data_IF_962119504218
#
_entry.id   IF_962119504218
#
_cell.length_a   1.000
_cell.length_b   1.000
_cell.length_c   1.000
_cell.angle_alpha   90.00
_cell.angle_beta   90.00
_cell.angle_gamma   90.00
#
_symmetry.space_group_name_H-M   'P 1'
#
loop_
_entity.id
_entity.type
_entity.pdbx_description
1 polymer ?
#
# COMPACT_ATOMS: atom_id res chain seq x y z
N UNK A 1 -10.77 -8.12 -21.55
CA UNK A 1 -10.93 -6.96 -22.46
C UNK A 1 -10.87 -5.58 -22.04
N UNK A 2 -9.71 -5.11 -22.95
CA UNK A 2 -9.27 -3.75 -22.09
C UNK A 2 -10.58 -2.15 -22.14
N UNK A 3 -10.97 -1.86 -21.31
CA UNK A 3 -12.18 -1.00 -21.28
C UNK A 3 -11.66 0.81 -20.56
N UNK A 4 -10.63 0.88 -20.05
CA UNK A 4 -9.72 1.80 -20.14
C UNK A 4 -8.54 2.46 -20.32
N UNK A 5 -8.39 1.61 -21.51
CA UNK A 5 -7.17 1.60 -22.46
C UNK A 5 -6.87 3.49 -22.67
N UNK A 6 -7.96 4.03 -23.60
CA UNK A 6 -8.23 5.48 -23.49
C UNK A 6 -7.88 6.59 -23.08
N UNK A 7 -8.20 5.95 -21.19
CA UNK A 7 -8.06 6.78 -20.04
C UNK A 7 -7.14 7.49 -20.05
N UNK A 8 -6.81 8.50 -19.01
CA UNK A 8 -5.38 9.48 -18.16
C UNK A 8 -5.26 8.59 -17.12
N UNK A 9 -6.33 7.28 -16.87
CA UNK A 9 -6.25 6.70 -15.37
C UNK A 9 -4.82 5.86 -15.41
N UNK A 10 -4.01 5.80 -14.10
CA UNK A 10 -2.79 5.02 -13.63
C UNK A 10 -3.35 3.63 -14.64
N UNK A 11 -2.49 3.10 -14.91
CA UNK A 11 -2.01 1.89 -14.96
C UNK A 11 -2.56 0.83 -14.26
N UNK A 12 -2.58 1.10 -13.00
CA UNK A 12 -3.01 -0.36 -11.75
C UNK A 12 -4.63 0.03 -11.56
N UNK A 13 -5.34 1.47 -11.72
CA UNK A 13 -6.85 1.85 -11.81
C UNK A 13 -6.88 0.71 -12.79
N UNK A 14 -6.49 0.90 -14.24
CA UNK A 14 -6.76 0.63 -15.30
C UNK A 14 -6.64 -1.12 -15.13
N UNK A 15 -5.91 -1.62 -14.75
CA UNK A 15 -6.25 -3.01 -14.88
C UNK A 15 -7.04 -3.57 -13.74
N UNK A 16 -6.84 -3.07 -12.53
CA UNK A 16 -7.70 -3.18 -11.81
C UNK A 16 -9.23 -3.04 -12.19
N UNK A 17 -9.91 -2.03 -12.38
CA UNK A 17 -11.18 -1.66 -12.53
C UNK A 17 -11.63 -2.98 -14.16
N UNK A 18 -10.62 -2.88 -15.25
CA UNK A 18 -10.77 -4.20 -16.68
C UNK A 18 -11.32 -5.44 -15.54
N UNK A 19 -10.14 -5.66 -14.89
CA UNK A 19 -10.20 -7.38 -14.42
C UNK A 19 -11.69 -7.42 -13.51
N UNK A 20 -12.13 -6.40 -12.73
CA UNK A 20 -13.29 -6.37 -12.06
C UNK A 20 -14.66 -6.39 -13.19
N UNK A 21 -14.52 -5.76 -14.25
CA UNK A 21 -15.88 -5.70 -15.31
C UNK A 21 -15.84 -7.49 -15.83
N UNK A 22 -14.54 -7.59 -16.58
CA UNK A 22 -14.33 -8.68 -17.20
C UNK A 22 -14.74 -10.40 -16.14
N UNK A 23 -14.44 -10.52 -15.12
CA UNK A 23 -15.00 -11.64 -13.74
C UNK A 23 -16.38 -10.72 -13.88
N UNK A 24 -16.90 -9.68 -13.31
CA UNK A 24 -18.75 -9.50 -13.36
C UNK A 24 -19.48 -10.02 -14.80
N UNK A 25 -18.95 -9.74 -15.46
CA UNK A 25 -19.49 -10.43 -16.64
C UNK A 25 -19.71 -11.52 -16.78
N UNK A 26 -17.93 -12.21 -16.67
CA UNK A 26 -18.21 -13.93 -16.31
C UNK A 26 -18.95 -14.38 -15.98
N UNK A 27 -18.91 -14.01 -14.52
CA UNK A 27 -19.67 -14.45 -13.81
C UNK A 27 -21.27 -14.59 -13.95
N UNK A 28 -21.88 -13.22 -14.20
CA UNK A 28 -23.43 -13.61 -14.63
C UNK A 28 -23.81 -13.72 -15.96
N UNK A 29 -22.21 -14.12 -16.80
CA UNK A 29 -22.59 -14.75 -18.60
C UNK A 29 -23.71 -13.25 -18.93
N UNK A 30 -23.46 -11.98 -18.59
CA UNK A 30 -23.99 -10.88 -19.49
C UNK A 30 -22.82 -9.93 -19.69
N UNK A 31 -23.54 -9.35 -20.63
CA UNK A 31 -22.94 -8.58 -21.75
C UNK A 31 -22.71 -7.40 -20.68
N UNK A 32 -21.73 -6.41 -20.58
CA UNK A 32 -21.62 -5.24 -19.62
C UNK A 32 -22.45 -4.16 -19.67
N UNK A 33 -23.47 -3.88 -20.75
CA UNK A 33 -24.43 -2.92 -21.28
C UNK A 33 -25.69 -3.79 -20.79
N UNK A 34 -25.82 -5.13 -20.22
CA UNK A 34 -26.89 -5.68 -19.48
C UNK A 34 -26.90 -5.49 -18.02
N UNK A 35 -25.83 -5.57 -17.49
CA UNK A 35 -24.93 -5.38 -16.44
C UNK A 35 -25.63 -4.03 -15.94
N UNK A 36 -25.14 -3.31 -16.66
CA UNK A 36 -25.25 -1.63 -16.01
C UNK A 36 -26.14 -0.85 -16.40
N UNK A 37 -27.46 -1.94 -17.07
CA UNK A 37 -28.49 -1.39 -17.04
C UNK A 37 -29.69 -1.92 -15.89
N UNK A 38 -28.97 -2.02 -15.27
CA UNK A 38 -29.98 -3.39 -14.03
C UNK A 38 -29.23 -3.24 -12.38
N UNK A 39 -28.95 -1.91 -12.68
CA UNK A 39 -27.87 -1.26 -11.41
C UNK A 39 -28.26 -2.70 -9.71
N UNK A 40 -29.38 -2.96 -9.32
CA UNK A 40 -29.75 -3.37 -8.68
C UNK A 40 -29.76 -5.01 -8.67
N UNK A 41 -30.56 -5.66 -9.82
CA UNK A 41 -30.79 -7.16 -10.03
C UNK A 41 -29.18 -7.40 -10.15
N UNK A 42 -28.26 -6.52 -10.99
CA UNK A 42 -27.00 -7.00 -11.33
C UNK A 42 -26.42 -6.96 -9.79
N UNK A 43 -26.36 -6.28 -8.76
CA UNK A 43 -25.84 -6.22 -7.55
C UNK A 43 -26.03 -7.96 -7.25
N UNK A 44 -27.21 -7.37 -6.63
CA UNK A 44 -27.97 -8.31 -5.98
C UNK A 44 -27.25 -10.24 -6.52
N UNK A 45 -27.13 -10.24 -7.92
CA UNK A 45 -27.08 -11.60 -8.67
C UNK A 45 -25.32 -11.59 -8.32
N UNK A 46 -24.72 -10.58 -8.28
CA UNK A 46 -23.02 -10.31 -7.35
C UNK A 46 -22.95 -10.90 -6.12
N UNK A 47 -23.78 -11.17 -5.44
CA UNK A 47 -23.99 -11.26 -3.69
C UNK A 47 -23.76 -12.78 -3.79
N UNK A 48 -25.13 -13.49 -5.01
CA UNK A 48 -24.93 -14.66 -4.98
C UNK A 48 -23.85 -15.68 -5.24
N UNK A 49 -22.97 -15.38 -6.42
CA UNK A 49 -21.64 -15.89 -6.55
C UNK A 49 -21.08 -16.84 -5.94
N UNK A 50 -20.83 -17.75 -6.17
CA UNK A 50 -20.28 -18.48 -5.26
C UNK A 50 -18.69 -18.69 -5.24
N UNK A 51 -18.38 -18.19 -6.16
CA UNK A 51 -16.77 -18.05 -6.41
C UNK A 51 -16.48 -16.60 -5.67
N UNK A 52 -16.87 -15.85 -4.93
CA UNK A 52 -16.38 -14.64 -4.68
C UNK A 52 -16.78 -14.19 -3.20
N UNK A 53 -15.63 -13.84 -2.83
CA UNK A 53 -15.38 -13.49 -1.49
C UNK A 53 -16.11 -12.10 -1.14
N UNK A 54 -17.87 -12.52 -0.64
CA UNK A 54 -18.62 -11.70 0.14
C UNK A 54 -18.14 -10.56 0.93
N UNK A 55 -17.32 -9.51 0.65
CA UNK A 55 -17.19 -8.51 1.56
C UNK A 55 -17.49 -6.90 0.89
N UNK A 56 -18.12 -6.38 1.94
CA UNK A 56 -18.07 -4.49 1.29
C UNK A 56 -17.05 -4.52 0.75
N UNK A 57 -15.41 -4.46 1.04
CA UNK A 57 -14.62 -4.32 -0.03
C UNK A 57 -14.44 -4.88 -0.94
N UNK A 58 -14.59 -6.32 -1.44
CA UNK A 58 -14.67 -6.98 -2.24
C UNK A 58 -16.06 -5.73 -3.13
N UNK A 59 -17.08 -5.73 -2.81
CA UNK A 59 -17.88 -5.13 -3.28
C UNK A 59 -17.97 -3.81 -3.74
N UNK A 60 -17.34 -2.99 -3.31
CA UNK A 60 -16.79 -1.58 -3.29
C UNK A 60 -15.98 -1.78 -4.29
N UNK A 61 -15.13 -2.56 -4.84
CA UNK A 61 -14.03 -2.78 -5.92
C UNK A 61 -14.80 -3.14 -7.24
N UNK A 62 -15.97 -3.84 -7.16
CA UNK A 62 -17.02 -3.96 -8.22
C UNK A 62 -17.77 -2.52 -8.56
N UNK A 63 -18.71 -2.20 -7.80
CA UNK A 63 -19.12 -0.97 -7.67
C UNK A 63 -18.30 0.48 -8.49
N UNK A 64 -17.17 0.63 -7.82
CA UNK A 64 -16.24 1.33 -8.09
C UNK A 64 -15.77 1.31 -9.63
N UNK A 65 -16.02 -0.09 -10.19
CA UNK A 65 -15.41 -0.15 -11.48
C UNK A 65 -16.17 0.36 -12.39
N UNK A 66 -17.95 -0.17 -12.23
CA UNK A 66 -19.01 0.52 -12.75
C UNK A 66 -19.11 1.82 -13.04
N UNK A 67 -19.14 2.21 -11.47
CA UNK A 67 -19.24 4.28 -11.97
C UNK A 67 -17.77 4.88 -12.53
N UNK A 68 -17.36 4.08 -12.58
CA UNK A 68 -15.45 4.65 -13.46
C UNK A 68 -15.94 4.43 -14.43
N UNK A 69 -16.55 2.91 -14.87
CA UNK A 69 -16.67 2.95 -17.00
C UNK A 69 -17.56 3.99 -17.32
N UNK A 70 -18.82 4.32 -16.39
CA UNK A 70 -19.48 5.03 -17.12
C UNK A 70 -19.54 6.75 -16.49
N UNK A 71 -18.34 6.85 -16.37
CA UNK A 71 -17.39 8.14 -15.47
C UNK A 71 -16.63 8.50 -17.41
N UNK A 72 -15.45 7.20 -17.66
CA UNK A 72 -14.59 7.73 -18.57
C UNK A 72 -15.16 7.37 -19.87
N UNK A 73 -16.26 6.36 -19.73
CA UNK A 73 -16.65 6.17 -21.29
C UNK A 73 -17.66 6.33 -21.91
N UNK A 74 -18.18 6.71 -23.28
CA UNK A 74 -19.46 7.77 -23.65
C UNK A 74 -20.30 6.53 -23.79
N UNK A 75 -20.71 6.25 -22.46
CA UNK A 75 -21.99 5.01 -22.37
C UNK A 75 -23.34 5.49 -22.13
N UNK A 76 -24.49 5.96 -23.17
CA UNK A 76 -26.11 6.62 -23.32
C UNK A 76 -26.56 5.50 -21.91
N UNK A 77 -26.64 6.10 -20.90
CA UNK A 77 -27.34 5.22 -19.67
C UNK A 77 -28.36 6.34 -19.15
N UNK A 78 -29.75 6.03 -18.84
CA UNK A 78 -30.60 6.64 -18.88
C UNK A 78 -29.39 7.42 -17.05
N UNK A 79 -30.50 8.48 -16.85
CA UNK A 79 -30.05 9.60 -15.77
C UNK A 79 -30.67 8.67 -14.37
N UNK A 80 -31.64 8.34 -14.55
CA UNK A 80 -31.70 7.37 -13.04
C UNK A 80 -30.92 6.25 -12.75
N UNK A 81 -30.41 5.61 -13.50
CA UNK A 81 -29.56 4.07 -13.61
C UNK A 81 -28.72 4.59 -12.99
N UNK A 82 -27.90 5.38 -13.78
CA UNK A 82 -26.72 6.16 -12.95
C UNK A 82 -26.80 6.75 -11.94
N UNK A 83 -27.46 7.49 -11.19
CA UNK A 83 -27.92 7.61 -9.83
C UNK A 83 -27.68 6.47 -9.13
N UNK A 84 -28.74 5.57 -9.78
CA UNK A 84 -28.94 4.09 -8.55
C UNK A 84 -27.55 3.47 -8.42
N UNK A 85 -26.53 3.65 -9.49
CA UNK A 85 -25.54 2.99 -9.51
C UNK A 85 -24.38 3.75 -8.22
N UNK A 86 -24.93 5.36 -8.31
CA UNK A 86 -23.87 6.12 -7.40
C UNK A 86 -24.00 5.82 -6.17
N UNK A 87 -25.54 5.90 -5.94
CA UNK A 87 -26.42 5.69 -4.86
C UNK A 87 -25.46 4.13 -4.29
N UNK A 88 -25.60 2.92 -4.80
CA UNK A 88 -25.33 1.83 -4.28
C UNK A 88 -23.58 1.99 -4.05
N UNK A 89 -23.05 2.45 -4.97
CA UNK A 89 -21.58 2.46 -4.70
C UNK A 89 -21.18 3.77 -3.60
N UNK A 90 -21.89 4.72 -3.05
CA UNK A 90 -21.65 5.44 -1.85
C UNK A 90 -22.73 4.56 -1.07
N UNK A 91 -23.32 3.82 -0.83
CA UNK A 91 -23.87 3.12 0.50
C UNK A 91 -23.02 2.08 1.12
N UNK A 92 -22.70 1.28 0.05
CA UNK A 92 -21.37 0.41 0.34
C UNK A 92 -20.11 1.06 0.64
N UNK A 93 -19.99 2.24 -0.03
CA UNK A 93 -18.57 3.36 0.38
C UNK A 93 -18.76 3.59 1.83
N UNK A 94 -20.07 4.26 2.40
CA UNK A 94 -19.99 4.33 3.79
C UNK A 94 -19.81 3.33 5.04
N UNK A 95 -20.38 2.33 4.62
CA UNK A 95 -20.04 0.89 5.12
C UNK A 95 -18.56 0.29 5.58
N UNK A 96 -18.06 0.45 4.41
CA UNK A 96 -16.90 0.47 4.22
C UNK A 96 -15.54 1.73 4.98
N UNK A 97 -16.22 2.89 4.98
CA UNK A 97 -15.99 3.47 6.31
C UNK A 97 -16.29 3.65 7.40
N UNK A 98 -16.90 3.04 7.87
CA UNK A 98 -17.50 2.64 9.17
C UNK A 98 -16.75 1.46 9.97
N UNK A 99 -16.04 0.72 9.02
CA UNK A 99 -15.33 -0.38 9.82
C UNK A 99 -14.07 0.47 10.05
N UNK A 100 -13.27 1.48 9.41
CA UNK A 100 -12.70 1.87 9.52
C UNK A 100 -12.41 2.80 10.68
N UNK A 101 -13.82 3.21 11.47
CA UNK A 101 -13.66 4.09 12.36
C UNK A 101 -13.35 3.18 13.74
N UNK A 102 -13.62 2.25 14.08
CA UNK A 102 -13.56 1.32 14.92
C UNK A 102 -11.99 1.01 15.12
N UNK A 103 -10.97 1.39 14.37
CA UNK A 103 -9.78 1.00 13.98
C UNK A 103 -9.26 -0.25 14.88
N UNK A 104 -10.19 -1.66 14.35
CA UNK A 104 -9.99 -2.88 14.44
C UNK A 104 -9.01 -3.52 13.46
N UNK A 105 -8.29 -4.43 13.90
CA UNK A 105 -7.81 -5.19 13.02
C UNK A 105 -8.73 -6.00 11.66
N UNK A 106 -8.88 -5.98 10.59
CA UNK A 106 -9.45 -6.80 10.05
C UNK A 106 -9.24 -8.62 10.58
N UNK A 107 -10.29 -9.55 10.22
CA UNK A 107 -9.84 -10.82 10.66
C UNK A 107 -8.84 -11.42 9.87
N UNK A 108 -8.61 -10.96 8.75
CA UNK A 108 -6.77 -11.60 8.35
C UNK A 108 -6.12 -11.03 9.03
N UNK A 109 -5.97 -9.87 9.78
CA UNK A 109 -5.21 -9.19 10.75
C UNK A 109 -4.77 -9.24 12.31
N UNK A 110 -5.75 -10.36 12.44
CA UNK A 110 -5.80 -10.41 14.32
C UNK A 110 -5.02 -11.27 14.75
N UNK A 111 -4.14 -12.13 13.78
CA UNK A 111 -3.26 -13.22 13.99
C UNK A 111 -2.15 -12.25 13.59
N UNK A 112 -1.79 -11.50 13.04
CA UNK A 112 -0.42 -10.95 13.28
C UNK A 112 0.18 -9.03 13.53
N UNK A 113 -1.64 -9.36 14.22
CA UNK A 113 -1.03 -8.34 15.69
C UNK A 113 0.59 -8.17 16.06
N UNK A 114 1.07 -7.10 16.49
CA UNK A 114 2.54 -6.87 17.07
C UNK A 114 2.76 -5.88 17.24
N UNK A 115 3.20 -5.78 18.36
CA UNK A 115 3.61 -3.85 19.14
C UNK A 115 4.77 -3.88 18.45
N UNK A 116 4.53 -2.93 18.05
CA UNK A 116 6.10 -1.77 18.36
C UNK A 116 7.08 -2.24 18.85
N UNK A 117 7.27 -2.12 20.16
CA UNK A 117 8.19 -2.71 20.76
C UNK A 117 8.65 -4.21 20.31
N UNK A 118 7.54 -4.75 20.50
CA UNK A 118 8.41 -6.13 19.83
C UNK A 118 9.08 -6.37 18.28
N UNK A 119 8.55 -5.78 17.64
CA UNK A 119 8.91 -5.76 16.14
C UNK A 119 10.64 -5.18 16.62
N UNK A 120 10.73 -4.19 16.94
CA UNK A 120 12.07 -3.27 17.49
C UNK A 120 13.17 -4.48 17.97
N UNK A 121 12.30 -5.30 19.13
CA UNK A 121 13.19 -6.43 20.00
C UNK A 121 13.97 -7.65 18.84
N UNK A 122 12.79 -7.83 18.12
CA UNK A 122 12.93 -9.34 16.72
C UNK A 122 14.29 -8.25 16.03
N UNK A 123 14.20 -7.09 15.69
CA UNK A 123 14.97 -5.97 15.22
C UNK A 123 16.52 -6.37 15.55
N UNK A 124 16.58 -6.00 16.72
CA UNK A 124 18.18 -5.83 17.54
C UNK A 124 18.44 -7.16 17.54
N UNK A 125 17.97 -8.29 17.93
CA UNK A 125 17.96 -9.91 18.03
C UNK A 125 18.94 -10.31 16.85
N UNK A 126 17.99 -9.84 15.47
CA UNK A 126 18.93 -10.56 14.29
C UNK A 126 20.37 -10.47 14.18
N UNK A 127 20.62 -11.36 13.37
CA UNK A 127 22.09 -11.29 12.96
C UNK A 127 22.33 -9.76 11.39
N UNK A 128 23.66 -9.60 11.48
CA UNK A 128 23.44 -8.81 10.57
C UNK A 128 22.87 -9.30 9.08
N UNK A 129 23.20 -8.79 8.39
CA UNK A 129 22.69 -9.24 6.84
C UNK A 129 21.20 -8.47 6.31
N UNK A 130 20.84 -9.25 5.25
CA UNK A 130 19.63 -8.55 4.40
C UNK A 130 18.21 -8.41 5.22
N UNK A 131 18.26 -9.74 6.20
CA UNK A 131 16.57 -9.60 6.95
C UNK A 131 16.38 -8.37 7.90
N UNK A 132 18.06 -8.42 8.43
CA UNK A 132 18.27 -7.19 9.53
C UNK A 132 18.03 -5.70 8.96
N UNK A 133 18.56 -5.61 8.01
CA UNK A 133 18.51 -4.19 6.63
C UNK A 133 17.27 -3.95 6.46
N UNK A 134 16.82 -4.99 5.88
CA UNK A 134 14.80 -4.84 5.75
C UNK A 134 13.96 -4.03 6.88
N UNK A 135 14.24 -4.66 7.94
CA UNK A 135 13.41 -4.65 9.26
C UNK A 135 14.16 -3.23 9.71
N UNK A 136 15.42 -2.78 9.71
CA UNK A 136 16.16 -1.52 9.76
C UNK A 136 15.29 -0.36 9.31
N UNK A 137 15.28 -0.70 8.36
CA UNK A 137 14.85 0.32 6.89
C UNK A 137 13.17 0.86 7.62
N UNK A 138 12.87 -0.30 7.94
CA UNK A 138 11.48 0.06 8.49
C UNK A 138 10.83 0.38 9.72
N UNK A 139 12.22 0.54 10.85
CA UNK A 139 12.32 0.41 12.00
C UNK A 139 12.86 2.14 12.47
N UNK A 140 13.75 2.09 11.86
CA UNK A 140 14.93 3.28 12.46
C UNK A 140 14.86 4.43 11.39
N UNK A 141 13.46 4.29 10.52
CA UNK A 141 13.16 5.26 9.83
C UNK A 141 11.49 5.13 10.03
N UNK A 142 10.98 6.22 9.33
CA UNK A 142 9.41 6.63 9.06
C UNK A 142 9.11 4.76 8.51
N UNK A 143 8.34 4.30 8.33
CA UNK A 143 7.89 3.29 7.42
C UNK A 143 7.15 3.67 6.53
N UNK A 144 7.76 3.64 5.28
CA UNK A 144 7.26 4.16 4.09
C UNK A 144 6.54 2.66 3.78
N UNK A 145 6.32 2.92 1.91
CA UNK A 145 5.55 1.66 1.75
C UNK A 145 6.22 0.36 0.88
N UNK A 146 5.83 -0.01 -0.45
CA UNK A 146 6.74 -0.73 -0.84
C UNK A 146 7.68 0.51 -2.04
N UNK A 147 8.34 1.49 -1.47
CA UNK A 147 9.21 2.48 -2.46
C UNK A 147 10.58 2.36 -2.45
N UNK A 148 11.02 1.14 -1.48
CA UNK A 148 12.55 1.11 -1.72
C UNK A 148 13.29 -0.07 -2.94
N UNK A 149 11.65 -0.09 -3.85
CA UNK A 149 12.18 -0.81 -5.13
C UNK A 149 13.07 -1.03 -6.09
N UNK A 150 13.72 0.30 -6.44
CA UNK A 150 14.43 0.75 -7.11
C UNK A 150 15.23 1.94 -6.21
N UNK A 151 15.75 1.78 -5.26
CA UNK A 151 16.97 2.80 -4.34
C UNK A 151 18.30 2.27 -4.19
N UNK A 152 18.45 3.49 -5.37
CA UNK A 152 19.92 3.73 -5.56
C UNK A 152 21.21 3.96 -4.56
N UNK A 153 22.02 3.82 -4.40
CA UNK A 153 22.91 4.01 -3.36
C UNK A 153 24.02 4.54 -4.14
N UNK A 154 24.20 6.11 -3.83
CA UNK A 154 25.36 6.88 -4.27
C UNK A 154 26.33 7.92 -3.46
N UNK A 155 27.23 8.05 -3.59
CA UNK A 155 28.15 8.96 -2.61
C UNK A 155 27.94 10.53 -3.47
N UNK A 156 28.91 11.69 -2.57
CA UNK A 156 28.70 12.87 -3.15
C UNK A 156 29.39 13.05 -3.81
N UNK A 157 28.46 13.86 -4.68
CA UNK A 157 29.18 14.51 -5.84
C UNK A 157 28.12 13.37 -7.22
N UNK A 158 27.74 12.53 -6.87
CA UNK A 158 27.13 11.67 -7.87
C UNK A 158 25.69 12.11 -8.06
N UNK A 159 25.40 12.18 -8.86
CA UNK A 159 23.74 12.12 -9.76
C UNK A 159 23.41 10.84 -9.79
N UNK A 160 21.98 10.81 -8.68
CA UNK A 160 21.23 9.89 -9.13
C UNK A 160 20.50 9.26 -10.57
N UNK A 161 20.87 8.04 -10.51
CA UNK A 161 19.88 7.97 -12.17
C UNK A 161 18.39 7.53 -11.71
N UNK A 162 18.08 7.01 -10.33
CA UNK A 162 16.93 6.48 -10.01
C UNK A 162 16.11 7.60 -9.61
N UNK A 163 15.29 7.40 -9.23
CA UNK A 163 13.82 8.29 -8.61
C UNK A 163 13.85 8.07 -6.95
N UNK A 164 14.68 7.09 -6.04
CA UNK A 164 14.53 6.73 -5.63
C UNK A 164 16.18 6.32 -5.19
N UNK A 165 16.80 7.12 -4.32
CA UNK A 165 18.32 7.02 -3.50
C UNK A 165 18.63 7.47 -2.39
N UNK A 166 19.85 7.05 -1.70
CA UNK A 166 20.31 6.74 -0.57
C UNK A 166 21.85 7.57 -1.05
N UNK A 167 21.73 8.73 0.02
CA UNK A 167 22.93 9.34 -0.03
C UNK A 167 24.11 8.67 1.12
N UNK A 168 25.10 7.80 0.88
CA UNK A 168 25.66 7.20 2.07
C UNK A 168 26.32 8.53 2.32
N UNK A 169 27.42 9.47 1.52
CA UNK A 169 27.80 10.62 2.16
C UNK A 169 27.30 11.27 3.23
N UNK A 170 26.06 11.89 3.01
CA UNK A 170 25.43 12.43 3.32
C UNK A 170 24.04 11.96 4.33
N UNK A 171 24.10 10.74 4.47
CA UNK A 171 23.25 9.64 5.28
C UNK A 171 21.66 10.57 5.32
N UNK A 172 21.59 10.67 3.85
CA UNK A 172 19.83 10.73 3.73
C UNK A 172 19.30 9.95 2.69
N UNK A 173 17.86 9.65 2.82
CA UNK A 173 17.37 8.96 2.00
C UNK A 173 16.36 9.78 1.39
N UNK A 174 15.99 9.70 0.28
CA UNK A 174 15.36 10.58 -1.14
C UNK A 174 14.43 9.75 -1.42
N UNK A 175 12.86 10.00 -2.01
CA UNK A 175 11.73 9.11 -2.64
C UNK A 175 11.40 10.13 -3.55
N UNK A 176 10.96 9.92 -4.61
CA UNK A 176 10.06 10.49 -5.21
C UNK A 176 9.65 9.76 -6.59
N UNK A 177 9.61 8.46 -6.72
CA UNK A 177 8.92 7.56 -7.53
C UNK A 177 8.22 7.30 -5.95
N UNK A 178 6.74 7.61 -5.62
CA UNK A 178 5.44 7.61 -4.98
C UNK A 178 3.95 7.52 -5.31
N UNK A 179 3.49 6.72 -4.70
CA UNK A 179 1.88 6.78 -5.48
C UNK A 179 1.35 8.37 -5.15
N UNK A 180 2.06 8.84 -4.48
CA UNK A 180 1.33 10.71 -4.15
C UNK A 180 2.23 11.72 -4.46
N UNK A 181 3.55 10.92 -5.63
CA UNK A 181 4.24 12.02 -5.93
C UNK A 181 3.50 13.45 -6.42
N UNK A 182 2.07 13.17 -7.02
CA UNK A 182 1.60 14.42 -7.38
C UNK A 182 1.13 15.56 -6.51
N UNK A 183 1.42 15.15 -5.45
CA UNK A 183 0.81 15.86 -4.12
C UNK A 183 1.96 16.36 -3.53
N UNK A 184 3.14 15.39 -3.30
CA UNK A 184 4.37 16.21 -2.53
C UNK A 184 5.39 15.27 -3.67
N UNK A 185 6.36 17.03 -3.61
CA UNK A 185 7.60 16.80 -4.80
C UNK A 185 8.44 15.76 -4.35
N UNK A 186 8.99 15.66 -3.12
CA UNK A 186 9.68 14.29 -2.25
C UNK A 186 9.59 14.21 -1.23
N UNK A 187 9.93 12.74 -0.66
CA UNK A 187 10.10 12.19 0.95
C UNK A 187 11.61 12.67 0.87
N UNK A 188 11.55 12.82 2.21
CA UNK A 188 13.44 12.91 2.78
C UNK A 188 13.38 12.43 4.30
N UNK A 189 14.29 11.76 4.46
CA UNK A 189 14.35 11.23 5.81
C UNK A 189 15.82 10.78 5.97
N UNK A 190 16.71 11.41 6.88
CA UNK A 190 17.55 11.29 7.55
C UNK A 190 17.99 10.32 8.22
N UNK A 191 19.45 9.71 7.69
CA UNK A 191 19.62 8.51 8.21
C UNK A 191 20.07 8.35 9.46
N UNK A 192 19.82 7.95 10.47
CA UNK A 192 20.37 7.49 11.45
C UNK A 192 21.55 6.61 11.89
N UNK A 193 22.57 6.74 12.53
CA UNK A 193 24.03 6.17 12.53
C UNK A 193 24.13 4.43 12.45
N UNK A 194 22.80 4.37 12.97
CA UNK A 194 23.20 2.84 13.18
C UNK A 194 22.28 1.86 12.10
N UNK A 195 21.25 2.86 11.15
CA UNK A 195 20.76 2.14 10.03
C UNK A 195 22.15 2.34 8.69
N UNK A 196 23.15 3.43 8.90
CA UNK A 196 23.87 3.69 8.15
C UNK A 196 24.83 2.48 8.28
N UNK A 197 24.99 2.54 9.41
CA UNK A 197 26.00 0.99 10.04
C UNK A 197 25.46 -0.27 9.07
N UNK A 198 24.47 -0.27 9.54
CA UNK A 198 23.75 -1.51 8.85
C UNK A 198 23.86 -1.43 7.15
N UNK A 199 23.84 -0.78 6.41
CA UNK A 199 23.69 -0.43 5.06
C UNK A 199 25.07 -0.42 4.61
N UNK A 200 26.32 0.19 5.38
CA UNK A 200 27.59 -0.53 5.07
C UNK A 200 28.01 -1.53 5.33
N UNK A 201 27.87 -2.05 6.01
CA UNK A 201 27.72 -4.01 6.93
C UNK A 201 27.49 -4.52 5.14
N UNK A 202 26.21 -4.26 4.70
CA UNK A 202 25.48 -5.30 4.15
C UNK A 202 25.99 -5.24 3.02
N UNK A 203 26.81 -3.21 2.23
CA UNK A 203 27.12 -3.21 0.95
C UNK A 203 28.60 -4.32 0.75
N UNK A 204 29.50 -3.98 2.37
CA UNK A 204 30.95 -4.31 1.83
C UNK A 204 30.80 -5.75 1.66
N UNK A 205 29.45 -6.65 2.49
CA UNK A 205 29.50 -7.80 2.01
C UNK A 205 29.29 -8.39 0.66
N UNK A 206 27.85 -7.78 0.26
CA UNK A 206 27.33 -7.79 -1.13
C UNK A 206 27.47 -6.13 -1.74
N UNK A 207 28.48 -6.25 -2.50
CA UNK A 207 28.49 -5.06 -3.44
C UNK A 207 26.97 -4.76 -4.45
N UNK A 208 26.55 -3.75 -4.28
CA UNK A 208 25.43 -3.77 -5.33
C UNK A 208 25.63 -2.34 -5.62
N UNK A 209 24.71 -1.57 -6.21
CA UNK A 209 24.35 -0.11 -6.91
C UNK A 209 22.93 0.24 -5.79
N UNK A 210 22.20 -1.07 -6.02
CA UNK A 210 21.13 -0.42 -5.29
C UNK A 210 20.68 -1.04 -3.86
N UNK A 211 20.07 -0.63 -3.11
CA UNK A 211 19.44 -0.96 -2.08
C UNK A 211 19.37 -2.51 -1.84
N UNK A 212 18.60 -2.86 -2.22
CA UNK A 212 17.99 -4.43 -2.68
C UNK A 212 18.09 -4.54 -3.77
N UNK A 213 18.28 -5.66 -4.27
CA UNK A 213 18.56 -6.57 -5.66
C UNK A 213 18.24 -7.35 -5.53
N UNK A 214 17.47 -8.10 -6.86
CA UNK A 214 17.07 -9.34 -7.20
C UNK A 214 17.94 -10.21 -7.62
N UNK A 215 17.77 -11.52 -7.64
CA UNK A 215 18.57 -13.05 -7.67
C UNK A 215 19.41 -12.10 -9.00
N UNK A 216 18.93 -11.65 -9.96
CA UNK A 216 19.47 -11.24 -11.25
C UNK A 216 20.70 -9.39 -10.89
N UNK A 217 20.37 -9.24 -9.91
CA UNK A 217 21.40 -7.95 -9.60
C UNK A 217 20.86 -6.78 -9.85
N UNK A 218 19.58 -7.47 -9.85
CA UNK A 218 18.75 -5.52 -10.82
C UNK A 218 17.87 -5.26 -9.96
N UNK A 219 17.91 -4.18 -10.13
CA UNK A 219 16.43 -3.08 -8.60
C UNK A 219 15.01 -4.38 -8.80
N UNK A 220 14.58 -4.23 -7.81
CA UNK A 220 12.72 -4.66 -7.78
C UNK A 220 12.23 -4.28 -8.70
N UNK A 221 10.97 -4.73 -9.02
CA UNK A 221 10.12 -4.15 -9.88
C UNK A 221 9.05 -3.94 -8.44
N UNK A 222 8.09 -2.39 -8.33
CA UNK A 222 7.18 -2.48 -7.29
C UNK A 222 6.79 -3.97 -6.54
N UNK A 223 5.86 -4.18 -7.59
CA UNK A 223 4.96 -5.49 -7.34
C UNK A 223 5.79 -6.77 -6.94
N UNK A 224 7.14 -6.69 -7.28
CA UNK A 224 7.89 -7.82 -6.81
C UNK A 224 8.55 -7.47 -5.40
N UNK A 225 9.14 -5.90 -5.47
CA UNK A 225 9.50 -5.71 -4.10
C UNK A 225 8.53 -5.72 -2.83
N UNK A 226 7.24 -6.05 -3.11
CA UNK A 226 6.24 -5.68 -2.09
C UNK A 226 6.30 -7.32 -1.58
N UNK A 227 6.25 -8.36 -2.60
CA UNK A 227 6.44 -9.35 -2.21
C UNK A 227 7.45 -9.85 -1.62
N UNK A 228 8.51 -10.09 -2.15
CA UNK A 228 9.80 -10.08 -1.34
C UNK A 228 10.13 -9.87 -0.29
N UNK A 229 9.52 -8.29 0.02
CA UNK A 229 9.28 -8.06 1.77
C UNK A 229 9.00 -8.65 2.34
N UNK A 230 7.44 -9.04 2.23
CA UNK A 230 6.75 -9.32 2.97
C UNK A 230 7.46 -10.84 3.26
N UNK A 231 7.86 -11.91 2.09
CA UNK A 231 8.14 -13.12 2.88
C UNK A 231 9.43 -12.80 3.80
N UNK A 232 10.59 -12.05 3.59
CA UNK A 232 11.60 -11.98 4.11
C UNK A 232 10.85 -11.89 5.43
N UNK A 233 10.05 -10.46 5.70
CA UNK A 233 8.93 -10.51 7.24
C UNK A 233 8.67 -11.35 7.79
N UNK A 234 7.72 -12.05 6.45
CA UNK A 234 7.00 -13.48 7.70
C UNK A 234 8.12 -14.48 8.04
N UNK A 235 9.56 -14.20 7.07
CA UNK A 235 9.96 -15.54 7.53
C UNK A 235 10.98 -15.19 8.96
N UNK A 236 11.08 -13.97 9.30
CA UNK A 236 11.62 -13.18 10.46
C UNK A 236 11.01 -13.06 11.32
N UNK A 237 9.22 -13.00 11.46
CA UNK A 237 8.77 -13.22 12.45
C UNK A 237 7.68 -14.27 12.57
N UNK A 238 8.57 -15.69 11.94
CA UNK A 238 7.56 -17.09 12.17
C UNK A 238 5.91 -17.01 11.64
N UNK A 239 5.62 -15.59 11.10
CA UNK A 239 4.11 -15.75 10.81
C UNK A 239 3.78 -14.93 9.56
N UNK A 240 2.40 -14.70 9.24
CA UNK A 240 2.57 -14.16 7.89
C UNK A 240 2.55 -12.43 8.60
N UNK A 241 3.48 -11.70 7.76
CA UNK A 241 3.83 -10.53 8.03
C UNK A 241 3.99 -9.57 6.67
N UNK A 242 3.60 -8.01 6.70
CA UNK A 242 3.37 -7.14 5.77
C UNK A 242 4.06 -6.14 6.24
N UNK A 243 4.43 -5.32 5.26
CA UNK A 243 5.07 -3.95 4.95
C UNK A 243 3.45 -3.18 5.63
N UNK A 244 2.95 -3.41 5.29
CA UNK A 244 1.37 -3.08 5.30
C UNK A 244 1.30 -2.70 7.64
N UNK A 245 1.15 -4.10 7.66
CA UNK A 245 1.32 -4.57 9.55
C UNK A 245 2.61 -3.95 9.85
N UNK A 246 3.67 -3.58 9.55
CA UNK A 246 4.97 -2.71 10.39
C UNK A 246 3.95 -1.44 10.98
N UNK A 247 3.32 -0.53 9.31
CA UNK A 247 2.80 0.60 9.62
C UNK A 247 1.68 0.68 10.28
N UNK A 248 0.73 -0.19 10.45
CA UNK A 248 0.00 -0.16 11.71
C UNK A 248 0.54 -0.50 13.19
N UNK A 249 1.60 -1.19 13.19
CA UNK A 249 2.41 -1.08 14.63
C UNK A 249 2.79 0.11 15.12
N UNK A 250 3.69 0.89 14.09
CA UNK A 250 4.25 2.07 13.80
C UNK A 250 3.31 3.06 14.21
N UNK A 251 2.01 3.08 13.55
CA UNK A 251 1.04 4.09 13.57
C UNK A 251 0.39 3.99 15.18
N UNK A 252 0.20 2.71 15.80
CA UNK A 252 -0.48 2.43 17.44
C UNK A 252 0.59 2.67 18.49
N UNK A 253 1.50 3.20 18.34
CA UNK A 253 2.14 3.62 19.07
C UNK A 253 2.51 5.51 19.40
N UNK A 254 1.82 6.16 18.34
CA UNK A 254 2.11 7.31 17.67
C UNK A 254 0.74 8.04 18.91
N UNK A 255 1.33 8.66 19.90
CA UNK A 255 0.34 10.04 20.83
C UNK A 255 -0.24 10.73 19.53
N UNK A 256 -1.78 10.74 18.75
CA UNK A 256 -2.51 11.41 18.57
C UNK A 256 -3.24 13.00 18.93
N UNK A 257 -2.83 12.84 20.18
CA UNK A 257 -2.70 14.22 20.67
C UNK A 257 -1.46 15.06 20.59
N UNK A 258 -0.78 14.79 20.14
CA UNK A 258 0.30 15.67 19.73
C UNK A 258 0.36 16.95 18.54
N UNK A 259 1.16 17.92 19.08
CA UNK A 259 0.42 19.05 17.83
C UNK A 259 -0.02 18.44 16.35
N UNK A 260 -0.60 18.81 15.58
CA UNK A 260 -0.83 18.68 14.45
C UNK A 260 0.21 18.65 13.67
N UNK A 261 1.14 19.95 13.65
CA UNK A 261 2.70 19.92 12.61
C UNK A 261 3.18 18.52 12.79
N UNK A 262 3.48 17.96 14.15
CA UNK A 262 4.18 16.83 13.85
C UNK A 262 3.91 15.77 13.52
N UNK A 263 2.17 15.41 13.41
CA UNK A 263 1.57 14.93 12.76
C UNK A 263 1.78 14.55 11.68
N UNK A 264 1.79 15.88 10.92
CA UNK A 264 1.90 16.16 9.50
C UNK A 264 3.22 15.41 9.04
N UNK A 265 4.50 15.82 10.08
CA UNK A 265 6.13 15.73 9.62
C UNK A 265 6.00 14.43 9.61
N UNK A 266 5.33 13.43 10.41
CA UNK A 266 5.12 12.03 10.36
C UNK A 266 4.40 11.74 9.02
N UNK A 267 3.39 12.15 8.99
CA UNK A 267 2.54 11.18 7.77
C UNK A 267 2.88 11.74 6.69
N UNK A 268 3.77 12.64 6.00
CA UNK A 268 4.62 12.86 5.17
C UNK A 268 5.84 12.09 4.82
N UNK A 269 6.27 11.83 5.81
CA UNK A 269 7.41 11.15 5.73
C UNK A 269 7.24 9.77 5.13
N UNK A 270 5.80 9.16 6.18
CA UNK A 270 5.23 7.95 5.31
C UNK A 270 4.42 7.95 4.19
N UNK A 271 4.31 9.01 3.54
CA UNK A 271 3.67 8.64 2.34
C UNK A 271 2.39 9.29 2.11
N UNK A 272 1.50 10.07 3.64
CA UNK A 272 0.12 9.69 3.26
C UNK A 272 -0.12 11.23 4.63
N UNK A 273 -1.41 11.32 4.33
CA UNK A 273 -2.41 12.05 4.97
C UNK A 273 -2.46 12.15 7.12
N UNK A 274 -2.68 12.54 7.78
CA UNK A 274 -2.84 12.48 9.09
C UNK A 274 -4.07 11.52 8.94
N UNK A 275 -5.08 11.73 8.24
CA UNK A 275 -6.70 10.71 8.45
C UNK A 275 -5.94 9.49 8.39
N UNK A 276 -5.19 9.33 7.21
CA UNK A 276 -5.02 8.27 6.42
C UNK A 276 -3.86 7.52 8.06
N UNK A 277 -3.23 8.18 8.17
CA UNK A 277 -2.10 7.56 9.79
C UNK A 277 -3.36 7.17 11.10
N UNK A 278 -4.21 7.92 11.31
CA UNK A 278 -5.29 7.66 12.31
C UNK A 278 -6.00 6.59 12.31
N UNK A 279 -6.48 6.19 10.41
CA UNK A 279 -6.92 4.42 9.89
C UNK A 279 -5.88 3.61 10.83
N UNK A 280 -4.66 4.10 10.39
CA UNK A 280 -3.61 2.47 11.03
C UNK A 280 -3.73 2.43 12.50
N UNK A 281 -3.96 3.02 13.35
CA UNK A 281 -3.89 3.00 14.67
C UNK A 281 -4.72 2.06 15.53
N UNK A 282 -4.38 1.32 15.48
CA UNK A 282 -5.31 -0.06 16.35
C UNK A 282 -5.15 0.26 17.63
N UNK A 283 -6.47 0.44 18.14
CA UNK A 283 -7.02 0.67 19.72
C UNK A 283 -6.28 -0.70 20.86
N UNK A 284 -5.99 -0.19 21.84
CA UNK A 284 -5.58 -0.84 22.77
C UNK A 284 -5.48 -2.37 22.99
N UNK A 285 -6.91 -2.35 22.82
CA UNK A 285 -7.43 -3.76 22.95
C UNK A 285 -6.89 -5.34 22.70
N UNK A 286 -5.73 -4.73 21.52
CA UNK A 286 -5.30 -6.06 21.04
C UNK A 286 -3.79 -5.55 20.89
N UNK A 287 -3.29 -4.58 22.27
CA UNK A 287 -1.44 -4.25 21.74
C UNK A 287 -0.86 -4.99 23.49
N UNK A 288 -2.15 -4.76 24.37
CA UNK A 288 -1.86 -4.84 25.98
C UNK A 288 -1.17 -6.65 26.24
#
# INVERSE_FOLDING_TARGET
>A
MKHFEHTDLSEFSKRNYDTRLNKWKEYLNKPLSAIIKDPKGSFDLLKQVKDLTHTEVTYHLYLNAIVSYMKHNPVKVDKKVREEWIKLARGNSEIVQEHYKDNKPSELQKDKVMSWKEICNVRDRLPDGIPKLLLSMYTLLEPERADYFECELIYRGQKATSANYINLSDSKLVITDFKTAKKYDKLEQDIPPELMRQIALSVTEQPRQYLFVNRFKKPFERPQYSNWANRILSDIFDKPMTLTIIRHAFCSQIDFNAPLRSLEAISKRMGHDVGTQKRYQWINEVIE
#
